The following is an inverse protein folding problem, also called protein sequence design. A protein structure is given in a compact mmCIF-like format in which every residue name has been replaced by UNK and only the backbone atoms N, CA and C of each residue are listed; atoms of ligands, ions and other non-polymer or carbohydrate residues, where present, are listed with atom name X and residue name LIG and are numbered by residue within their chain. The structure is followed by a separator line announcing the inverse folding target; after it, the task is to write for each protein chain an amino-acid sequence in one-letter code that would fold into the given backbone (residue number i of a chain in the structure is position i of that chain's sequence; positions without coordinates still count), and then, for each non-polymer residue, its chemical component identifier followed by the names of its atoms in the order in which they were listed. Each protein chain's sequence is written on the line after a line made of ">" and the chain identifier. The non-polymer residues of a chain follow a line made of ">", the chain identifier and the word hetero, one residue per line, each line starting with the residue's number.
data_IF_568860034437
#
_entry.id   IF_568860034437
#
_cell.length_a   1.000
_cell.length_b   1.000
_cell.length_c   1.000
_cell.angle_alpha   90.00
_cell.angle_beta   90.00
_cell.angle_gamma   90.00
#
_symmetry.space_group_name_H-M   'P 1'
#
loop_
_entity.id
_entity.type
_entity.pdbx_description
1 polymer ?
#
# COMPACT_ATOMS: atom_id res chain seq x y z
N UNK A 1 -39.17 -23.98 37.71
CA UNK A 1 -37.63 -23.68 37.93
C UNK A 1 -37.09 -24.81 36.91
N UNK A 2 -36.34 -24.71 36.04
CA UNK A 2 -35.62 -25.48 35.23
C UNK A 2 -34.67 -24.41 35.00
N UNK A 3 -33.40 -25.18 34.78
CA UNK A 3 -32.07 -24.38 34.94
C UNK A 3 -31.48 -24.64 33.51
N UNK A 4 -31.62 -24.04 32.80
CA UNK A 4 -31.23 -24.01 31.39
C UNK A 4 -29.61 -23.53 31.44
N UNK A 5 -28.56 -24.99 31.47
CA UNK A 5 -27.05 -24.66 31.34
C UNK A 5 -26.63 -23.69 30.13
N UNK A 6 -25.94 -23.08 30.88
CA UNK A 6 -24.71 -21.87 30.21
C UNK A 6 -24.11 -22.39 29.00
N UNK A 7 -24.64 -22.84 27.44
CA UNK A 7 -23.33 -22.92 26.32
C UNK A 7 -22.95 -21.33 26.42
N UNK A 8 -21.40 -21.64 27.24
CA UNK A 8 -20.74 -20.78 26.56
C UNK A 8 -20.45 -20.51 24.97
N UNK A 9 -20.21 -19.75 24.31
CA UNK A 9 -19.85 -19.83 23.14
C UNK A 9 -18.65 -20.21 23.01
N UNK A 10 -18.18 -20.58 21.61
CA UNK A 10 -16.66 -21.33 21.48
C UNK A 10 -16.09 -19.42 21.27
N UNK A 11 -15.02 -20.05 22.33
CA UNK A 11 -14.01 -18.98 22.49
C UNK A 11 -13.01 -18.80 20.71
N UNK A 12 -13.10 -18.35 20.12
CA UNK A 12 -12.70 -17.97 18.39
C UNK A 12 -11.28 -17.57 19.43
N UNK A 13 -10.46 -18.49 18.80
CA UNK A 13 -8.90 -18.17 18.93
C UNK A 13 -8.41 -17.09 19.04
N UNK A 14 -8.19 -16.02 19.90
CA UNK A 14 -8.40 -14.57 19.90
C UNK A 14 -7.08 -14.00 18.89
N UNK A 15 -6.47 -14.70 18.26
CA UNK A 15 -4.91 -14.19 17.50
C UNK A 15 -4.55 -15.34 16.07
N UNK A 16 -5.50 -15.49 15.37
CA UNK A 16 -5.22 -16.15 14.06
C UNK A 16 -4.23 -15.20 13.10
N UNK A 17 -3.11 -15.44 13.39
CA UNK A 17 -2.26 -14.36 12.47
C UNK A 17 -2.04 -15.69 11.10
N UNK A 18 -2.70 -15.22 10.45
CA UNK A 18 -2.23 -16.27 9.10
C UNK A 18 -1.02 -15.46 8.30
N UNK A 19 0.02 -16.54 8.17
CA UNK A 19 1.27 -15.62 7.13
C UNK A 19 1.44 -16.78 6.24
N UNK A 20 1.00 -15.95 4.93
CA UNK A 20 0.98 -17.46 3.91
C UNK A 20 1.57 -16.61 2.96
N UNK A 21 2.16 -17.22 1.62
CA UNK A 21 2.47 -16.83 0.31
C UNK A 21 1.39 -16.68 -0.58
N UNK A 22 1.41 -15.40 -1.17
CA UNK A 22 0.27 -14.71 -1.74
C UNK A 22 -0.48 -16.00 -3.11
N UNK A 23 -1.44 -15.74 -3.38
CA UNK A 23 -2.27 -16.78 -3.89
C UNK A 23 -2.33 -16.85 -5.74
N UNK A 24 -1.71 -15.61 -6.07
CA UNK A 24 -1.21 -15.31 -6.96
C UNK A 24 0.04 -15.58 -7.73
N UNK A 25 0.77 -16.45 -7.10
CA UNK A 25 2.19 -17.03 -6.81
C UNK A 25 2.96 -15.96 -6.92
N UNK A 26 3.24 -14.66 -6.46
CA UNK A 26 3.94 -13.90 -6.02
C UNK A 26 4.57 -14.35 -4.53
N UNK A 27 6.03 -14.24 -4.40
CA UNK A 27 6.48 -14.95 -3.10
C UNK A 27 6.56 -14.02 -1.65
N UNK A 28 5.83 -13.29 -2.21
CA UNK A 28 4.99 -12.30 -0.79
C UNK A 28 4.61 -12.95 0.43
N UNK A 29 5.21 -12.15 1.59
CA UNK A 29 4.79 -12.61 2.65
C UNK A 29 3.28 -11.94 3.37
N UNK A 30 2.56 -12.44 3.72
CA UNK A 30 1.25 -11.64 3.71
C UNK A 30 1.08 -12.34 5.07
N UNK A 31 1.05 -10.83 6.13
CA UNK A 31 0.32 -11.25 7.91
C UNK A 31 -1.21 -10.50 7.36
N UNK A 32 -2.26 -11.28 8.15
CA UNK A 32 -3.54 -10.66 8.33
C UNK A 32 -3.76 -10.69 9.78
N UNK A 33 -3.88 -9.80 10.89
CA UNK A 33 -3.73 -9.49 11.80
C UNK A 33 -5.68 -8.58 12.21
N UNK A 34 -6.17 -9.27 12.68
CA UNK A 34 -7.07 -9.50 13.60
C UNK A 34 -7.43 -8.09 14.71
N UNK A 35 -7.60 -7.08 14.19
CA UNK A 35 -7.87 -6.15 15.23
C UNK A 35 -8.97 -5.90 16.01
N UNK A 36 -8.86 -5.75 17.37
CA UNK A 36 -10.12 -5.49 17.58
C UNK A 36 -10.82 -3.58 18.38
N UNK A 37 -9.62 -3.11 18.37
CA UNK A 37 -9.63 -1.62 18.39
C UNK A 37 -8.93 -1.16 19.62
N UNK A 38 -7.96 -2.18 20.13
CA UNK A 38 -7.14 -1.94 20.92
C UNK A 38 -5.76 -1.15 20.80
N UNK A 39 -5.61 -0.61 21.86
CA UNK A 39 -4.13 0.70 21.26
C UNK A 39 -3.26 -0.30 20.55
N UNK A 40 -3.13 -0.23 18.87
CA UNK A 40 -2.74 -0.73 17.87
C UNK A 40 -1.27 -0.90 18.36
N UNK A 41 -0.28 0.01 18.69
CA UNK A 41 1.05 0.75 19.02
C UNK A 41 1.82 0.63 17.68
N UNK A 42 1.29 0.89 16.56
CA UNK A 42 1.65 1.23 15.03
C UNK A 42 1.80 2.15 14.43
N UNK A 43 2.57 2.42 14.06
CA UNK A 43 3.41 4.20 13.29
C UNK A 43 3.32 3.34 11.86
N UNK A 44 2.98 4.75 11.06
CA UNK A 44 2.78 4.50 9.24
C UNK A 44 3.47 5.98 8.44
N UNK A 45 3.99 5.26 7.87
CA UNK A 45 4.86 6.21 6.89
C UNK A 45 4.61 6.13 5.49
N UNK A 46 4.63 7.22 4.71
CA UNK A 46 4.57 7.11 3.32
C UNK A 46 6.43 7.42 2.77
N UNK A 47 7.49 7.06 2.05
CA UNK A 47 8.18 7.38 1.54
C UNK A 47 8.05 8.75 0.92
N UNK A 48 8.87 9.88 0.92
CA UNK A 48 8.95 10.58 -0.29
C UNK A 48 9.15 10.13 -1.50
N UNK A 49 7.99 10.25 -2.84
CA UNK A 49 8.31 10.16 -4.13
C UNK A 49 9.52 11.21 -4.36
N UNK A 50 10.59 10.77 -5.28
CA UNK A 50 11.24 11.16 -6.41
C UNK A 50 10.86 12.48 -6.93
N UNK A 51 11.21 13.51 -7.04
CA UNK A 51 10.32 14.99 -8.28
C UNK A 51 9.90 13.92 -9.48
N UNK A 52 10.72 13.60 -9.86
CA UNK A 52 10.57 12.69 -10.96
C UNK A 52 9.14 11.73 -10.97
N UNK A 53 9.03 10.77 -10.00
CA UNK A 53 8.47 10.00 -9.74
C UNK A 53 6.56 10.55 -9.27
N UNK A 54 7.28 11.78 -8.89
CA UNK A 54 6.18 12.87 -8.00
C UNK A 54 5.12 13.55 -9.58
N UNK A 55 5.72 13.41 -10.83
CA UNK A 55 5.55 14.56 -11.87
C UNK A 55 4.56 14.57 -12.24
N UNK A 56 3.49 14.96 -12.60
CA UNK A 56 2.01 15.06 -13.05
C UNK A 56 1.92 14.88 -14.10
N UNK A 57 1.76 13.69 -15.23
CA UNK A 57 1.92 13.52 -16.91
C UNK A 57 0.29 14.45 -17.34
N UNK A 58 0.45 15.05 -18.68
CA UNK A 58 -0.14 15.45 -19.12
C UNK A 58 -0.32 14.81 -20.68
N UNK A 59 -1.39 14.57 -20.91
CA UNK A 59 -1.85 13.32 -22.32
C UNK A 59 -2.84 14.33 -23.00
N UNK A 60 -3.00 14.36 -24.15
CA UNK A 60 -4.07 14.99 -25.27
C UNK A 60 -4.36 14.21 -25.50
N UNK A 61 -5.72 13.89 -25.64
CA UNK A 61 -6.91 13.12 -26.51
C UNK A 61 -6.72 13.93 -27.90
N UNK A 62 -5.86 13.51 -28.71
CA UNK A 62 -5.89 13.71 -30.14
C UNK A 62 -7.26 12.99 -31.14
N UNK A 63 -7.29 12.97 -32.40
CA UNK A 63 -7.31 11.86 -33.75
C UNK A 63 -7.85 10.75 -32.73
N UNK A 64 -6.91 9.88 -32.20
CA UNK A 64 -6.99 8.57 -31.95
C UNK A 64 -7.46 8.19 -30.71
N UNK A 65 -8.18 7.14 -30.56
CA UNK A 65 -8.70 6.86 -29.28
C UNK A 65 -7.71 7.07 -27.51
N UNK A 66 -7.94 8.04 -26.68
CA UNK A 66 -7.12 7.96 -25.98
C UNK A 66 -6.71 6.96 -25.30
N UNK A 67 -6.98 5.38 -25.17
CA UNK A 67 -5.84 4.34 -24.89
C UNK A 67 -5.96 3.86 -23.13
N UNK A 68 -7.20 4.90 -22.59
CA UNK A 68 -6.98 4.33 -20.97
C UNK A 68 -8.69 4.00 -20.80
N UNK A 69 -8.67 3.56 -19.68
CA UNK A 69 -10.26 3.16 -19.25
C UNK A 69 -9.74 3.26 -17.50
N UNK A 70 -10.82 4.05 -16.92
CA UNK A 70 -11.25 4.53 -15.52
C UNK A 70 -11.69 3.75 -15.20
N UNK A 71 -11.87 3.93 -13.83
CA UNK A 71 -12.98 3.08 -12.68
C UNK A 71 -12.78 4.44 -11.05
N UNK A 72 -13.64 3.85 -10.33
CA UNK A 72 -13.88 4.61 -9.33
C UNK A 72 -13.04 4.05 -8.36
N UNK A 73 -11.65 4.25 -7.56
CA UNK A 73 -11.25 3.12 -6.74
C UNK A 73 -12.30 3.50 -5.22
N UNK A 74 -12.75 2.29 -4.63
CA UNK A 74 -13.86 1.73 -3.83
C UNK A 74 -13.76 2.77 -2.60
N UNK A 75 -12.41 2.52 -1.85
CA UNK A 75 -12.18 3.25 -0.46
C UNK A 75 -12.17 4.97 -0.82
N UNK A 76 -11.33 5.34 -1.62
CA UNK A 76 -10.93 6.87 -1.69
C UNK A 76 -11.84 7.22 -2.35
N UNK A 77 -12.00 6.31 -3.50
CA UNK A 77 -13.50 7.16 -4.52
C UNK A 77 -13.37 8.27 -5.62
N UNK A 78 -11.47 8.27 -5.57
CA UNK A 78 -10.77 9.03 -6.69
C UNK A 78 -10.44 8.14 -8.00
N UNK A 79 -10.49 8.99 -9.09
CA UNK A 79 -10.91 8.15 -10.28
C UNK A 79 -9.36 7.88 -11.17
N UNK A 80 -9.53 6.35 -11.36
CA UNK A 80 -7.93 5.88 -11.66
C UNK A 80 -7.74 5.07 -12.97
N UNK A 81 -6.96 5.26 -13.20
CA UNK A 81 -6.33 4.35 -14.48
C UNK A 81 -6.77 2.77 -14.15
N UNK A 82 -7.76 1.84 -14.72
CA UNK A 82 -7.60 0.39 -14.56
C UNK A 82 -7.22 -0.17 -15.79
N UNK A 83 -7.35 0.68 -16.95
CA UNK A 83 -6.52 0.42 -18.48
C UNK A 83 -5.62 0.97 -19.10
N UNK A 84 -4.51 0.21 -19.57
CA UNK A 84 -3.80 1.63 -20.61
C UNK A 84 -2.58 0.97 -21.30
N UNK A 85 -2.90 1.23 -22.96
CA UNK A 85 -2.21 1.24 -23.54
C UNK A 85 -0.90 2.24 -24.02
N UNK A 86 -1.37 3.42 -22.99
CA UNK A 86 -0.26 4.08 -23.33
C UNK A 86 1.15 3.30 -22.33
N UNK A 87 2.34 4.21 -22.77
CA UNK A 87 3.73 4.01 -22.00
C UNK A 87 4.09 5.42 -20.82
N UNK A 88 3.25 6.40 -21.40
CA UNK A 88 3.12 7.26 -20.21
C UNK A 88 2.43 7.32 -19.30
N UNK A 89 0.93 6.65 -19.01
CA UNK A 89 0.21 6.51 -17.93
C UNK A 89 0.01 5.52 -17.82
N UNK A 90 0.35 5.06 -16.92
CA UNK A 90 0.13 3.43 -16.13
C UNK A 90 -1.10 3.39 -15.54
N UNK A 91 -1.79 1.99 -15.31
CA UNK A 91 -2.30 1.78 -14.14
C UNK A 91 -2.29 2.46 -12.68
N UNK A 92 -3.34 2.72 -11.80
CA UNK A 92 -3.32 3.21 -11.12
C UNK A 92 -3.14 4.88 -10.91
N UNK A 93 -2.50 5.20 -11.86
CA UNK A 93 -2.54 6.72 -12.37
C UNK A 93 -3.92 7.43 -12.13
N UNK A 94 -3.79 8.94 -11.38
CA UNK A 94 -5.14 9.27 -10.48
C UNK A 94 -5.40 10.48 -11.43
N UNK A 95 -6.55 10.67 -12.44
CA UNK A 95 -7.27 11.50 -13.29
C UNK A 95 -7.77 12.84 -12.48
N UNK A 96 -7.01 13.57 -12.40
CA UNK A 96 -7.00 14.79 -11.73
C UNK A 96 -8.23 15.98 -12.38
N UNK A 97 -7.63 16.19 -13.45
CA UNK A 97 -8.05 17.19 -14.38
C UNK A 97 -8.26 16.57 -15.48
N UNK A 98 -9.30 17.18 -16.31
CA UNK A 98 -9.82 16.93 -18.11
C UNK A 98 -10.26 18.52 -18.67
N UNK A 99 -9.04 18.68 -19.72
CA UNK A 99 -9.55 19.96 -20.30
C UNK A 99 -9.83 21.14 -19.42
N UNK A 100 -8.87 21.41 -18.03
CA UNK A 100 -8.52 22.21 -17.20
C UNK A 100 -9.57 22.53 -16.09
N UNK A 101 -10.74 21.83 -15.97
CA UNK A 101 -11.77 21.05 -15.02
C UNK A 101 -11.22 19.98 -14.08
N UNK A 102 -11.41 20.43 -12.90
CA UNK A 102 -11.24 18.92 -11.87
C UNK A 102 -12.32 17.95 -12.28
N UNK A 103 -11.67 16.41 -12.00
CA UNK A 103 -12.46 15.55 -12.06
C UNK A 103 -12.40 14.87 -10.67
N UNK A 104 -13.37 14.38 -10.01
CA UNK A 104 -14.33 14.02 -9.14
C UNK A 104 -14.85 12.58 -9.54
N UNK A 105 -14.89 11.86 -8.71
CA UNK A 105 -16.57 10.83 -8.30
C UNK A 105 -18.23 11.79 -8.93
N UNK A 106 -18.20 12.42 -8.08
CA UNK A 106 -19.71 13.31 -8.28
C UNK A 106 -19.70 13.80 -10.05
N UNK A 107 -18.85 14.41 -10.59
CA UNK A 107 -18.97 14.64 -12.26
C UNK A 107 -18.04 13.99 -13.01
N UNK A 108 -17.77 13.06 -12.48
CA UNK A 108 -17.14 12.01 -13.58
C UNK A 108 -17.65 11.99 -14.90
N UNK A 109 -18.90 11.58 -14.95
CA UNK A 109 -20.10 11.21 -15.67
C UNK A 109 -20.42 12.03 -16.78
N UNK A 110 -20.70 13.23 -16.49
CA UNK A 110 -21.29 14.22 -17.24
C UNK A 110 -19.75 14.86 -17.74
N UNK A 111 -18.94 14.90 -16.86
CA UNK A 111 -17.29 15.68 -17.30
C UNK A 111 -17.14 14.67 -19.15
N UNK A 112 -16.94 13.28 -18.71
CA UNK A 112 -17.02 12.46 -19.45
C UNK A 112 -17.88 12.68 -20.96
N UNK A 113 -19.26 13.34 -20.69
CA UNK A 113 -20.15 13.13 -21.83
C UNK A 113 -19.74 14.36 -22.65
N UNK A 114 -19.31 15.29 -21.83
CA UNK A 114 -19.12 16.67 -22.34
C UNK A 114 -17.88 16.73 -22.98
N UNK A 115 -16.85 15.87 -22.96
CA UNK A 115 -15.54 15.59 -23.70
C UNK A 115 -16.17 15.22 -24.33
N UNK A 116 -16.56 14.22 -24.55
CA UNK A 116 -16.54 13.04 -26.02
C UNK A 116 -17.16 14.16 -26.99
N UNK A 117 -18.11 15.24 -26.95
CA UNK A 117 -18.86 16.19 -27.79
C UNK A 117 -17.78 16.59 -27.61
N UNK A 118 -17.04 17.65 -26.90
CA UNK A 118 -15.98 18.34 -27.71
C UNK A 118 -14.79 17.41 -27.87
N UNK A 119 -14.44 16.35 -28.12
CA UNK A 119 -13.49 15.94 -29.01
C UNK A 119 -13.76 15.92 -30.55
N UNK A 120 -14.67 16.03 -30.71
CA UNK A 120 -15.18 16.01 -32.61
C UNK A 120 -14.77 17.53 -32.95
N UNK A 121 -14.56 18.12 -31.88
CA UNK A 121 -14.48 19.87 -32.39
C UNK A 121 -13.13 20.43 -32.02
N UNK A 122 -12.24 19.55 -30.84
CA UNK A 122 -10.84 20.06 -30.43
C UNK A 122 -9.76 19.42 -31.30
N UNK A 123 -8.89 20.54 -31.55
CA UNK A 123 -7.61 19.92 -31.63
C UNK A 123 -6.58 18.67 -30.99
N UNK A 124 -7.52 18.64 -29.83
CA UNK A 124 -6.54 18.17 -28.47
C UNK A 124 -7.40 18.68 -27.30
N UNK A 125 -7.82 17.32 -26.41
CA UNK A 125 -8.13 17.33 -25.00
C UNK A 125 -6.98 17.15 -23.80
N UNK A 126 -6.66 18.05 -23.48
CA UNK A 126 -5.81 17.78 -22.14
C UNK A 126 -5.96 16.65 -21.21
N UNK A 127 -5.77 15.96 -20.43
CA UNK A 127 -6.00 15.03 -19.33
C UNK A 127 -4.96 15.52 -18.37
N UNK A 128 -4.83 15.98 -17.02
CA UNK A 128 -4.05 15.48 -16.05
C UNK A 128 -4.11 14.31 -15.00
N UNK A 129 -2.57 13.82 -14.91
CA UNK A 129 -2.65 12.26 -13.87
C UNK A 129 -1.66 13.10 -12.98
N UNK A 130 -1.61 12.61 -12.08
CA UNK A 130 -1.11 12.20 -11.12
C UNK A 130 -0.82 10.85 -11.01
N UNK A 131 0.89 10.33 -10.77
CA UNK A 131 1.12 8.60 -10.32
C UNK A 131 0.65 8.32 -9.23
N UNK A 132 -0.08 7.02 -9.22
CA UNK A 132 -0.28 6.70 -7.57
C UNK A 132 0.32 6.91 -6.35
N UNK A 133 -0.20 7.08 -5.52
CA UNK A 133 0.65 7.15 -3.98
C UNK A 133 1.61 6.48 -3.12
N UNK A 134 3.10 6.73 -3.27
CA UNK A 134 3.96 5.73 -2.67
C UNK A 134 3.63 4.75 -1.71
N UNK A 135 3.16 3.19 -1.40
CA UNK A 135 2.94 2.53 -0.74
C UNK A 135 2.60 3.28 0.89
N UNK A 136 2.04 2.65 1.85
CA UNK A 136 1.97 3.10 3.47
C UNK A 136 2.47 1.76 3.85
N UNK A 137 4.06 2.26 4.50
CA UNK A 137 4.81 1.37 4.91
C UNK A 137 4.68 1.12 6.99
N UNK A 138 5.12 0.32 7.45
CA UNK A 138 5.13 -0.22 8.76
C UNK A 138 6.43 1.00 9.01
N UNK A 139 6.26 2.20 10.12
CA UNK A 139 7.47 2.33 10.56
C UNK A 139 7.88 2.27 11.69
N UNK A 140 7.14 1.78 12.79
CA UNK A 140 7.20 0.98 13.91
C UNK A 140 6.12 0.31 14.40
N UNK A 141 6.04 -0.66 15.36
CA UNK A 141 5.03 -1.88 15.72
C UNK A 141 5.66 -2.29 16.80
N UNK A 142 4.15 -2.38 17.87
CA UNK A 142 4.69 -3.13 19.04
C UNK A 142 3.45 -3.99 19.67
N UNK A 143 3.63 -4.88 20.58
CA UNK A 143 2.69 -5.85 21.02
C UNK A 143 2.41 -7.47 20.31
N UNK A 144 0.76 -7.17 19.87
CA UNK A 144 0.66 -8.14 19.17
C UNK A 144 0.96 -8.54 17.64
N UNK A 145 1.02 -7.07 17.06
CA UNK A 145 1.43 -6.90 15.80
C UNK A 145 3.07 -7.28 15.37
N UNK A 146 3.95 -6.81 16.40
CA UNK A 146 5.52 -7.21 16.58
C UNK A 146 5.40 -8.14 16.87
N UNK A 147 4.69 -9.55 17.43
CA UNK A 147 4.95 -10.89 17.77
C UNK A 147 3.98 -12.11 16.84
N UNK A 148 3.42 -11.05 15.66
CA UNK A 148 2.91 -11.54 14.43
C UNK A 148 3.97 -11.72 12.96
N UNK A 149 5.17 -10.65 13.61
CA UNK A 149 6.32 -10.97 12.90
C UNK A 149 6.32 -9.42 12.05
N UNK A 150 5.10 -8.88 11.74
CA UNK A 150 5.21 -7.23 11.68
C UNK A 150 6.26 -6.58 11.82
N UNK A 151 6.68 -5.96 11.02
CA UNK A 151 8.23 -4.98 10.95
C UNK A 151 7.85 -3.90 9.63
N UNK A 152 9.03 -2.86 10.06
CA UNK A 152 9.55 -1.64 8.69
C UNK A 152 9.68 -2.19 7.27
N UNK A 153 9.60 -3.57 7.23
CA UNK A 153 9.55 -4.02 5.65
C UNK A 153 8.13 -3.95 4.85
N UNK A 154 7.15 -4.88 6.06
CA UNK A 154 5.73 -4.22 5.51
C UNK A 154 5.14 -3.16 4.81
N UNK A 155 4.45 -3.16 3.93
CA UNK A 155 3.25 -2.01 3.69
C UNK A 155 1.77 -2.95 4.17
N UNK A 156 1.06 -1.72 4.71
CA UNK A 156 -0.04 -1.79 5.12
C UNK A 156 -0.55 -1.60 3.77
N UNK A 157 -1.30 -2.75 3.70
CA UNK A 157 -2.21 -2.74 2.09
C UNK A 157 -3.84 -2.82 2.43
N UNK A 158 -4.54 -2.83 3.49
CA UNK A 158 -5.36 -3.33 3.40
C UNK A 158 -6.02 -3.28 4.44
N UNK A 159 -7.27 -2.15 4.97
CA UNK A 159 -8.10 -2.35 6.69
C UNK A 159 -9.40 -2.79 6.25
N UNK A 160 -9.94 -4.03 6.66
CA UNK A 160 -11.24 -4.67 6.43
C UNK A 160 -11.33 -4.77 4.67
N UNK A 161 -10.47 -5.27 4.07
CA UNK A 161 -10.63 -5.33 2.80
C UNK A 161 -10.62 -4.29 2.00
N UNK A 162 -10.90 -3.05 2.19
CA UNK A 162 -10.84 -1.97 1.34
C UNK A 162 -9.16 -1.55 1.50
N UNK A 163 -8.40 -1.26 0.28
CA UNK A 163 -7.12 -1.03 -0.16
C UNK A 163 -7.40 0.12 0.48
N UNK A 164 -5.92 0.74 1.54
CA UNK A 164 -5.83 2.15 1.76
C UNK A 164 -4.55 2.78 1.03
N UNK A 165 -4.23 2.42 0.04
CA UNK A 165 -2.86 2.78 -1.05
C UNK A 165 -3.37 4.51 -1.33
N UNK A 166 -4.64 4.93 -1.69
CA UNK A 166 -4.78 6.05 -2.44
C UNK A 166 -5.15 7.18 -1.60
N UNK A 167 -5.42 6.98 -0.28
CA UNK A 167 -6.06 7.42 1.47
C UNK A 167 -4.55 8.75 1.09
N UNK A 168 -5.19 9.52 1.82
CA UNK A 168 -3.63 10.44 1.90
C UNK A 168 -3.78 10.05 4.09
N UNK A 169 -2.38 9.98 4.48
CA UNK A 169 -1.93 9.53 5.61
C UNK A 169 -3.10 10.26 7.14
N UNK A 170 -4.24 11.43 6.38
CA UNK A 170 -5.39 11.65 7.59
C UNK A 170 -6.18 10.88 7.36
N UNK A 171 -6.33 10.82 6.05
CA UNK A 171 -7.74 9.80 5.66
C UNK A 171 -7.73 8.69 6.19
N UNK A 172 -6.54 8.23 5.88
CA UNK A 172 -5.79 6.77 6.69
C UNK A 172 -6.58 6.70 8.18
N UNK A 173 -5.62 7.52 9.05
CA UNK A 173 -5.62 7.50 10.04
C UNK A 173 -7.17 7.68 10.73
N UNK A 174 -7.95 8.50 10.06
CA UNK A 174 -9.59 8.43 10.31
C UNK A 174 -10.08 7.33 9.79
N UNK A 175 -9.41 6.74 8.65
CA UNK A 175 -10.71 5.45 8.29
C UNK A 175 -10.22 4.51 9.39
N UNK A 176 -8.89 4.13 10.15
CA UNK A 176 -8.82 3.05 10.60
C UNK A 176 -9.41 3.37 12.61
N UNK A 177 -9.70 4.86 12.38
CA UNK A 177 -10.13 4.98 13.78
C UNK A 177 -11.82 4.56 13.59
N UNK A 178 -12.07 4.67 11.96
CA UNK A 178 -13.41 4.50 12.19
C UNK A 178 -14.49 3.09 11.47
N UNK A 179 -13.29 2.37 10.97
CA UNK A 179 -13.27 0.64 10.61
C UNK A 179 -14.25 -0.18 12.00
N UNK A 180 -15.22 -0.85 11.20
CA UNK A 180 -15.72 -1.54 12.58
C UNK A 180 -14.71 -2.42 12.93
N UNK A 181 -14.89 -3.24 14.70
CA UNK A 181 -14.12 -3.91 15.27
C UNK A 181 -14.71 -5.12 15.82
N UNK A 182 -14.10 -6.02 15.68
CA UNK A 182 -12.55 -6.78 15.23
C UNK A 182 -12.93 -6.54 13.22
N UNK A 183 -11.50 -5.78 12.82
CA UNK A 183 -11.47 -5.60 11.44
C UNK A 183 -9.99 -6.22 11.38
N UNK A 184 -9.96 -6.81 9.50
CA UNK A 184 -8.68 -7.31 9.29
C UNK A 184 -7.71 -6.36 9.17
N UNK A 185 -6.37 -6.38 9.38
CA UNK A 185 -5.45 -5.33 8.83
C UNK A 185 -4.65 -6.30 8.45
N UNK A 186 -4.47 -6.10 6.71
CA UNK A 186 -3.23 -6.82 6.30
C UNK A 186 -2.23 -5.77 5.39
N UNK A 187 -1.15 -6.66 6.08
CA UNK A 187 0.25 -6.44 6.22
C UNK A 187 1.16 -7.05 5.28
N UNK A 188 1.82 -6.73 3.99
CA UNK A 188 2.36 -6.92 2.62
C UNK A 188 3.84 -6.91 2.87
N UNK A 189 4.86 -7.97 2.68
CA UNK A 189 5.90 -7.60 2.57
C UNK A 189 6.91 -8.34 0.94
N UNK A 190 6.66 -7.16 0.17
CA UNK A 190 7.13 -7.33 -1.30
C UNK A 190 8.36 -8.62 -1.44
N UNK A 191 8.49 -9.27 -1.90
CA UNK A 191 9.83 -10.06 -2.34
C UNK A 191 10.70 -9.39 -2.81
N UNK A 192 10.58 -8.21 -3.05
CA UNK A 192 12.14 -7.54 -3.45
C UNK A 192 12.63 -6.45 -2.38
N UNK A 193 11.76 -6.17 -1.23
CA UNK A 193 12.46 -5.97 -0.27
C UNK A 193 12.48 -7.01 0.89
N UNK A 194 12.25 -8.21 0.53
CA UNK A 194 12.87 -9.49 1.40
C UNK A 194 13.89 -9.85 0.63
N UNK A 195 14.75 -9.55 -0.75
CA UNK A 195 15.87 -9.58 -1.02
C UNK A 195 16.87 -8.77 -0.43
N UNK A 196 16.47 -7.52 -0.65
CA UNK A 196 17.47 -6.17 -0.16
C UNK A 196 17.45 -6.73 1.30
N UNK A 197 16.47 -7.09 2.43
CA UNK A 197 16.56 -7.39 3.66
C UNK A 197 17.70 -8.28 3.93
N UNK A 198 17.65 -9.74 2.81
CA UNK A 198 18.62 -11.06 3.01
C UNK A 198 20.38 -10.17 2.90
N UNK A 199 20.58 -9.07 1.85
CA UNK A 199 21.54 -8.75 1.37
C UNK A 199 22.32 -7.96 2.57
N UNK A 200 21.13 -7.06 3.29
CA UNK A 200 21.97 -6.51 3.85
C UNK A 200 22.11 -6.97 5.25
N UNK A 201 21.47 -8.13 5.68
CA UNK A 201 21.78 -9.10 6.95
C UNK A 201 22.66 -9.99 6.72
N UNK A 202 23.30 -10.11 5.33
CA UNK A 202 24.08 -11.05 4.68
C UNK A 202 25.58 -10.03 4.83
N UNK A 203 25.98 -8.87 4.12
CA UNK A 203 26.53 -7.80 4.91
C UNK A 203 26.82 -7.60 6.41
N UNK A 204 26.03 -7.28 7.04
CA UNK A 204 25.72 -6.95 8.51
C UNK A 204 26.33 -8.45 9.30
N UNK A 205 26.10 -9.37 8.64
CA UNK A 205 26.86 -10.71 9.01
C UNK A 205 28.64 -10.66 8.77
N UNK A 206 28.89 -10.53 7.71
CA UNK A 206 30.68 -10.27 6.78
C UNK A 206 31.17 -9.31 8.10
N UNK A 207 30.32 -8.20 8.41
CA UNK A 207 30.93 -7.17 9.07
C UNK A 207 31.33 -7.57 10.24
N UNK A 208 30.11 -8.15 10.51
CA UNK A 208 30.88 -8.73 12.74
C UNK A 208 31.37 -9.95 12.93
N UNK A 209 31.67 -10.70 11.16
CA UNK A 209 32.61 -11.77 11.23
C UNK A 209 34.02 -11.29 11.21
N UNK A 210 34.48 -10.17 10.17
CA UNK A 210 35.53 -9.27 9.87
C UNK A 210 36.00 -8.68 10.92
N UNK A 211 35.01 -8.22 11.79
CA UNK A 211 35.68 -7.71 13.17
C UNK A 211 36.32 -8.67 13.77
N UNK A 212 35.37 -9.88 14.26
CA UNK A 212 35.03 -10.51 15.10
C UNK A 212 36.96 -11.49 15.11
N UNK A 213 37.28 -11.41 13.54
CA UNK A 213 38.02 -12.39 13.06
C UNK A 213 39.76 -10.89 13.60
N UNK A 214 39.12 -9.71 13.45
CA UNK A 214 40.45 -8.55 13.84
C UNK A 214 40.90 -8.69 14.67
N UNK A 215 39.73 -8.75 15.85
CA UNK A 215 40.13 -8.74 17.82
C UNK A 215 40.39 -10.48 17.99
N UNK A 216 40.26 -11.23 17.01
CA UNK A 216 41.08 -12.12 17.72
C UNK A 216 42.26 -12.68 17.09
N UNK A 217 42.71 -12.11 16.17
CA UNK A 217 44.10 -11.18 15.58
C UNK A 217 45.12 -10.90 16.32
N UNK A 218 44.59 -9.80 16.95
CA UNK A 218 44.99 -8.47 17.90
C UNK A 218 44.90 -9.31 19.36
N UNK A 219 44.52 -9.68 19.98
CA UNK A 219 44.93 -10.99 20.72
C UNK A 219 45.83 -12.21 20.68
N UNK A 220 46.16 -12.97 20.01
CA UNK A 220 47.11 -13.61 19.18
C UNK A 220 48.65 -12.97 19.15
N UNK A 221 48.06 -11.81 19.01
CA UNK A 221 49.31 -11.17 18.78
C UNK A 221 50.36 -10.43 19.95
N UNK A 222 49.59 -10.61 21.02
CA UNK A 222 49.56 -9.79 22.82
C UNK A 222 50.03 -10.71 23.05
N UNK A 223 50.24 -12.23 23.15
CA UNK A 223 51.04 -12.72 23.98
C UNK A 223 52.00 -13.79 23.15
N UNK A 224 52.79 -13.60 21.95
CA UNK A 224 53.71 -14.02 21.51
C UNK A 224 55.14 -13.83 21.57
#
# INVERSE_FOLDING_TARGET
>A
MSEDPHLSPPRVDRSECHSFVAADGSDDVVVQYAWDGEAIGLELVRLKPSPAAAAHVVVHWGADALGLTFGIEETSRRIVVTRSSRTDVRRGFVLLRAHGEEVSEINFDAQMESLQRAHSISLGIPFEFAPPPPSVYVRACTGGLKAAGVNESFELRYVDGCSVRYLTMEELNAFIRRAPKPCAMTFVQRKENQYLLSLDRQAKQEAVAATGLAAAAFLAISFG
#
